data_IF_628575908872
#
_entry.id   IF_628575908872
#
_cell.length_a   1.000
_cell.length_b   1.000
_cell.length_c   1.000
_cell.angle_alpha   90.00
_cell.angle_beta   90.00
_cell.angle_gamma   90.00
#
_symmetry.space_group_name_H-M   'P 1'
#
loop_
_entity.id
_entity.type
_entity.pdbx_description
1 polymer ?
#
# COMPACT_ATOMS: atom_id res chain seq x y z
N UNK A 1 17.20 -12.75 -2.63
CA UNK A 1 16.88 -11.86 -3.40
C UNK A 1 15.37 -12.38 -3.14
N UNK A 2 14.24 -11.61 -3.00
CA UNK A 2 13.06 -11.53 -2.38
C UNK A 2 12.18 -12.14 -3.84
N UNK A 3 11.65 -13.49 -3.52
CA UNK A 3 10.98 -14.33 -4.38
C UNK A 3 9.41 -13.52 -5.07
N UNK A 4 9.62 -12.80 -6.66
CA UNK A 4 8.66 -12.03 -7.55
C UNK A 4 7.41 -13.04 -6.95
N UNK A 5 7.43 -14.38 -6.54
CA UNK A 5 6.40 -15.25 -7.22
C UNK A 5 4.76 -15.20 -6.52
N UNK A 6 5.14 -14.18 -5.65
CA UNK A 6 3.37 -14.28 -4.89
C UNK A 6 3.30 -12.67 -4.31
N UNK A 7 2.99 -11.69 -5.56
CA UNK A 7 2.82 -10.04 -4.90
C UNK A 7 1.31 -10.46 -5.10
N UNK A 8 0.29 -9.75 -4.13
CA UNK A 8 -1.08 -9.31 -4.75
C UNK A 8 -0.69 -8.23 -5.09
N UNK A 9 -1.90 -7.94 -5.89
CA UNK A 9 -2.45 -6.71 -6.55
C UNK A 9 -3.09 -5.75 -5.31
N UNK A 10 -3.23 -4.64 -5.86
CA UNK A 10 -4.31 -3.82 -4.34
C UNK A 10 -5.54 -4.16 -4.61
N UNK A 11 -6.50 -4.35 -6.05
CA UNK A 11 -7.58 -5.22 -6.04
C UNK A 11 -8.19 -6.21 -5.09
N UNK A 12 -7.06 -6.44 -4.62
CA UNK A 12 -7.40 -8.14 -4.21
C UNK A 12 -6.60 -8.52 -2.48
N UNK A 13 -6.49 -7.40 -2.03
CA UNK A 13 -6.14 -6.92 -0.47
C UNK A 13 -7.74 -6.61 -0.38
N UNK A 14 -7.71 -7.30 1.20
CA UNK A 14 -9.37 -8.04 1.89
C UNK A 14 -8.91 -7.26 3.10
N UNK A 15 -9.53 -6.80 3.93
CA UNK A 15 -9.57 -6.31 5.36
C UNK A 15 -9.82 -7.34 6.19
N UNK A 16 -9.31 -7.25 7.72
CA UNK A 16 -9.16 -8.23 8.59
C UNK A 16 -8.17 -9.48 8.35
N UNK A 17 -7.46 -9.69 7.38
CA UNK A 17 -6.12 -10.30 7.06
C UNK A 17 -4.81 -9.93 7.50
N UNK A 18 -4.16 -10.66 8.24
CA UNK A 18 -2.97 -11.01 8.67
C UNK A 18 -1.59 -10.02 7.60
N UNK A 19 -1.85 -10.14 6.94
CA UNK A 19 -0.98 -9.58 5.33
C UNK A 19 -1.03 -9.86 4.29
N UNK A 20 -0.57 -8.32 3.40
CA UNK A 20 -0.33 -9.47 1.80
C UNK A 20 0.88 -8.44 1.09
N UNK A 21 1.59 -9.23 0.85
CA UNK A 21 2.86 -8.58 0.07
C UNK A 21 2.37 -8.02 -0.79
N UNK A 22 3.01 -6.86 -0.93
CA UNK A 22 2.11 -6.17 -2.10
C UNK A 22 3.27 -5.11 -2.69
N UNK A 23 3.56 -4.75 -3.91
CA UNK A 23 4.02 -3.63 -4.57
C UNK A 23 3.33 -2.64 -5.27
N UNK A 24 4.12 -1.24 -4.41
CA UNK A 24 3.18 0.08 -4.75
C UNK A 24 3.93 0.91 -5.12
N UNK A 25 3.95 2.19 -6.10
CA UNK A 25 4.36 3.03 -6.55
C UNK A 25 3.69 4.06 -5.27
N UNK A 26 4.25 5.32 -4.68
CA UNK A 26 3.94 6.05 -3.78
C UNK A 26 4.03 7.56 -4.45
N UNK A 27 3.06 7.90 -5.41
CA UNK A 27 3.05 9.51 -6.34
C UNK A 27 3.02 9.96 -5.41
N UNK A 28 1.90 10.24 -4.12
CA UNK A 28 1.90 11.42 -3.47
C UNK A 28 1.95 10.85 -1.48
N UNK A 29 2.75 11.13 -1.09
CA UNK A 29 3.10 11.02 0.20
C UNK A 29 2.95 12.46 0.84
N UNK A 30 2.13 12.78 1.84
CA UNK A 30 2.07 13.82 2.80
C UNK A 30 2.34 13.68 4.35
N UNK A 31 2.53 15.16 4.89
CA UNK A 31 2.74 14.11 6.82
C UNK A 31 1.58 14.93 7.34
N UNK A 32 0.89 14.40 7.99
CA UNK A 32 -0.20 14.55 8.76
C UNK A 32 -0.25 14.77 10.53
N UNK A 33 -0.05 15.80 10.79
CA UNK A 33 -0.28 15.82 12.45
C UNK A 33 -1.54 15.64 13.05
N UNK A 34 -1.77 14.43 13.41
CA UNK A 34 -2.83 13.86 14.27
C UNK A 34 -2.79 14.34 15.72
N UNK A 35 -3.40 14.98 16.04
CA UNK A 35 -4.10 15.35 17.82
C UNK A 35 -3.78 14.18 18.72
N UNK A 36 -4.00 13.17 18.62
CA UNK A 36 -4.17 11.61 19.60
C UNK A 36 -2.83 11.08 19.26
N UNK A 37 -2.35 10.96 18.16
CA UNK A 37 -1.20 10.06 17.52
C UNK A 37 0.21 10.78 17.16
N UNK A 38 0.52 11.47 16.83
CA UNK A 38 1.94 12.32 16.57
C UNK A 38 1.59 12.46 15.08
N UNK A 39 3.18 12.70 14.38
CA UNK A 39 3.63 12.73 12.83
C UNK A 39 3.24 11.29 12.54
N UNK A 40 2.21 11.20 11.51
CA UNK A 40 1.84 10.14 10.56
C UNK A 40 1.70 10.44 9.25
N UNK A 41 2.42 9.52 8.23
CA UNK A 41 2.84 9.55 7.09
C UNK A 41 1.26 9.32 6.36
N UNK A 42 0.33 10.15 5.15
CA UNK A 42 -0.62 9.45 4.75
C UNK A 42 -0.20 9.65 3.24
N UNK A 43 -0.26 8.87 1.95
CA UNK A 43 -0.40 8.40 1.07
C UNK A 43 -1.39 7.87 -0.08
N UNK A 44 -1.26 8.01 -1.60
CA UNK A 44 -1.68 7.33 -2.50
C UNK A 44 -1.30 6.48 -3.02
N UNK A 45 -1.25 5.25 -3.51
CA UNK A 45 -0.62 4.08 -3.36
C UNK A 45 -1.37 4.09 -4.98
N UNK A 46 -0.26 3.54 -5.93
CA UNK A 46 -0.57 2.70 -7.38
C UNK A 46 0.25 1.41 -7.54
N UNK A 47 -0.59 0.49 -8.23
CA UNK A 47 0.31 -0.90 -8.80
C UNK A 47 0.10 -0.76 -10.23
N UNK A 48 0.63 -1.72 -10.47
CA UNK A 48 0.73 -2.44 -12.23
C UNK A 48 -0.96 -3.37 -12.53
N UNK A 49 -1.65 -2.89 -12.08
CA UNK A 49 -3.29 -3.34 -12.37
C UNK A 49 -3.09 -3.07 -13.71
N UNK A 50 -3.56 -4.17 -14.43
CA UNK A 50 -4.30 -4.60 -15.82
C UNK A 50 -5.17 -3.93 -16.14
N UNK A 51 -5.45 -2.72 -16.67
CA UNK A 51 -6.80 -2.56 -17.63
C UNK A 51 -7.25 -3.31 -18.31
N UNK A 52 -8.09 -4.35 -18.08
CA UNK A 52 -8.73 -5.15 -19.00
C UNK A 52 -9.84 -4.04 -19.95
#
# INVERSE_FOLDING_TARGET
>A
MANAKNMSLLKDVKAYKIGWPVRVRLPHPWKQNTRSGGETLEFITTDKTLRV
#
